data_IF_967768142066
#
_entry.id   IF_967768142066
#
_cell.length_a   1.000
_cell.length_b   1.000
_cell.length_c   1.000
_cell.angle_alpha   90.00
_cell.angle_beta   90.00
_cell.angle_gamma   90.00
#
_symmetry.space_group_name_H-M   'P 1'
#
loop_
_entity.id
_entity.type
_entity.pdbx_description
1 polymer ?
#
# COMPACT_ATOMS: atom_id res chain seq x y z
N UNK A 1 23.85 -8.43 -8.50
CA UNK A 1 22.94 -8.19 -8.58
C UNK A 1 22.17 -7.09 -7.66
N UNK A 2 22.86 -5.75 -8.08
CA UNK A 2 22.26 -4.73 -7.44
C UNK A 2 21.32 -3.58 -8.02
N UNK A 3 20.45 -3.59 -8.54
CA UNK A 3 20.32 -2.66 -9.65
C UNK A 3 19.12 -2.64 -9.72
N UNK A 4 18.08 -2.71 -8.92
CA UNK A 4 16.53 -2.52 -8.33
C UNK A 4 15.98 -1.11 -8.27
N UNK A 5 16.89 -0.99 -6.67
CA UNK A 5 16.29 0.06 -6.29
C UNK A 5 16.79 1.33 -6.84
N UNK A 6 18.25 1.25 -7.51
CA UNK A 6 18.83 2.28 -8.25
C UNK A 6 17.98 2.68 -9.57
N UNK A 7 17.47 1.69 -10.43
CA UNK A 7 16.78 1.25 -11.34
C UNK A 7 15.77 2.62 -11.21
N UNK A 8 14.93 1.74 -10.17
CA UNK A 8 13.24 2.77 -9.64
C UNK A 8 13.95 4.22 -9.44
N UNK A 9 14.67 4.46 -8.48
CA UNK A 9 15.09 5.98 -8.55
C UNK A 9 15.56 6.79 -9.70
N UNK A 10 16.34 6.08 -10.86
CA UNK A 10 16.57 6.47 -11.54
C UNK A 10 15.45 7.09 -12.75
N UNK A 11 14.41 6.09 -12.90
CA UNK A 11 13.42 6.37 -13.45
C UNK A 11 12.29 7.06 -12.85
N UNK A 12 12.38 7.67 -11.91
CA UNK A 12 11.26 8.16 -10.67
C UNK A 12 11.96 9.29 -10.81
N UNK A 13 13.39 9.53 -10.97
CA UNK A 13 13.64 10.93 -11.62
C UNK A 13 13.76 11.67 -12.96
N UNK A 14 13.25 10.67 -13.62
CA UNK A 14 13.19 10.50 -15.28
C UNK A 14 11.87 11.44 -14.91
N UNK A 15 10.97 10.34 -14.55
CA UNK A 15 9.08 10.63 -14.38
C UNK A 15 9.06 12.27 -13.83
N UNK A 16 9.65 13.00 -12.44
CA UNK A 16 9.70 13.72 -12.30
C UNK A 16 10.51 14.88 -13.23
N UNK A 17 11.12 14.80 -13.84
CA UNK A 17 12.02 15.78 -15.25
C UNK A 17 10.93 15.98 -16.09
N UNK A 18 10.10 15.24 -16.51
CA UNK A 18 9.11 15.08 -17.50
C UNK A 18 8.11 15.89 -16.59
N UNK A 19 7.22 15.63 -16.00
CA UNK A 19 6.12 15.96 -15.01
C UNK A 19 6.94 18.12 -15.20
N UNK A 20 8.05 18.47 -15.04
CA UNK A 20 8.58 19.76 -14.89
C UNK A 20 8.43 20.33 -15.93
N UNK A 21 8.56 19.79 -17.32
CA UNK A 21 8.77 19.85 -18.41
C UNK A 21 7.56 19.84 -19.36
N UNK A 22 6.26 19.74 -18.19
CA UNK A 22 4.83 19.22 -18.82
C UNK A 22 4.26 18.38 -19.59
N UNK A 23 5.56 17.39 -20.19
CA UNK A 23 5.31 16.01 -20.96
C UNK A 23 4.56 14.65 -20.27
N UNK A 24 3.57 14.87 -20.12
CA UNK A 24 2.70 14.84 -19.16
C UNK A 24 2.60 13.04 -19.29
N UNK A 25 3.01 12.59 -20.65
CA UNK A 25 2.56 11.48 -21.37
C UNK A 25 4.34 10.62 -20.99
N UNK A 26 5.39 11.34 -21.03
CA UNK A 26 6.52 10.56 -20.86
C UNK A 26 6.73 10.47 -19.30
N UNK A 27 6.01 11.53 -18.40
CA UNK A 27 6.09 11.29 -17.21
C UNK A 27 5.70 10.36 -16.68
N UNK A 28 4.19 10.18 -17.17
CA UNK A 28 3.39 8.60 -16.57
C UNK A 28 3.92 7.51 -16.92
N UNK A 29 4.95 7.59 -18.23
CA UNK A 29 5.82 6.04 -18.75
C UNK A 29 6.82 6.44 -17.90
N UNK A 30 7.58 6.92 -17.36
CA UNK A 30 8.84 6.51 -16.46
C UNK A 30 8.50 6.49 -15.25
N UNK A 31 7.53 6.72 -14.62
CA UNK A 31 6.36 6.99 -13.19
C UNK A 31 5.92 5.32 -13.14
N UNK A 32 4.99 5.39 -14.12
CA UNK A 32 4.64 3.76 -14.38
C UNK A 32 6.02 2.68 -13.90
N UNK A 33 6.99 2.79 -14.92
CA UNK A 33 8.41 2.11 -15.33
C UNK A 33 8.64 1.74 -13.52
N UNK A 34 8.73 2.98 -12.70
CA UNK A 34 9.53 3.37 -11.53
C UNK A 34 9.09 2.69 -10.45
N UNK A 35 7.23 2.58 -10.21
CA UNK A 35 6.39 1.72 -9.86
C UNK A 35 6.71 0.42 -9.80
N UNK A 36 6.70 0.19 -11.27
CA UNK A 36 7.10 -1.33 -11.52
C UNK A 36 8.28 -2.02 -11.00
N UNK A 37 9.67 -1.44 -11.18
CA UNK A 37 10.65 -1.72 -10.71
C UNK A 37 10.80 -1.23 -9.38
N UNK A 38 9.67 -1.20 -8.56
CA UNK A 38 9.83 -1.45 -6.80
C UNK A 38 8.43 -1.00 -6.62
N UNK A 39 7.92 -1.89 -6.37
CA UNK A 39 6.59 -1.90 -6.28
C UNK A 39 5.63 -1.28 -4.50
N UNK A 40 7.01 -1.48 -3.98
CA UNK A 40 6.88 -1.08 -2.50
C UNK A 40 6.99 0.49 -2.39
N UNK A 41 6.90 1.20 -3.10
CA UNK A 41 7.50 2.53 -2.39
C UNK A 41 5.75 3.77 -2.85
N UNK A 42 5.51 3.47 -1.53
CA UNK A 42 4.29 4.37 -1.66
C UNK A 42 4.22 5.77 -2.57
N UNK A 43 5.66 6.52 -2.42
CA UNK A 43 5.59 7.40 -2.73
C UNK A 43 5.72 7.72 -4.43
N UNK A 44 6.34 6.66 -5.13
CA UNK A 44 6.16 6.47 -6.81
C UNK A 44 5.13 6.43 -6.98
N UNK A 45 3.82 5.19 -6.00
CA UNK A 45 2.75 5.51 -6.40
C UNK A 45 1.51 6.53 -5.97
N UNK A 46 1.76 7.15 -5.52
CA UNK A 46 0.72 8.56 -5.31
C UNK A 46 1.44 9.73 -6.30
N UNK A 47 2.60 9.75 -6.44
CA UNK A 47 3.40 10.48 -7.75
C UNK A 47 2.64 10.02 -8.93
N UNK A 48 2.28 9.06 -9.07
CA UNK A 48 1.83 8.10 -11.08
C UNK A 48 -0.01 9.05 -10.31
N UNK A 49 -0.20 8.52 -9.48
CA UNK A 49 -1.87 8.97 -9.07
C UNK A 49 -1.94 10.37 -9.33
N UNK A 50 -1.05 10.99 -8.90
CA UNK A 50 -1.33 12.64 -9.56
C UNK A 50 -1.01 12.95 -10.56
N UNK A 51 -0.30 12.53 -11.57
CA UNK A 51 0.15 12.21 -13.17
C UNK A 51 -1.43 12.13 -13.57
N UNK A 52 -1.92 10.84 -13.31
CA UNK A 52 -2.88 10.08 -14.14
C UNK A 52 -4.17 11.02 -14.31
N UNK A 53 -3.99 11.86 -12.79
CA UNK A 53 -5.34 12.88 -12.78
C UNK A 53 -5.43 13.87 -13.62
N UNK A 54 -4.10 14.34 -13.66
CA UNK A 54 -3.23 15.67 -14.53
C UNK A 54 -3.96 15.15 -15.80
N UNK A 55 -3.60 14.31 -16.38
CA UNK A 55 -4.27 13.60 -17.70
C UNK A 55 -5.90 12.84 -17.85
N UNK A 56 -6.27 13.68 -16.95
CA UNK A 56 -7.68 13.13 -16.45
C UNK A 56 -8.17 11.50 -16.98
N UNK A 57 -7.02 10.51 -16.34
CA UNK A 57 -7.70 9.09 -16.11
C UNK A 57 -7.60 8.84 -14.71
N UNK A 58 -9.11 9.26 -14.52
CA UNK A 58 -9.43 9.19 -12.95
C UNK A 58 -9.45 7.87 -12.31
N UNK A 59 -9.73 6.93 -13.24
CA UNK A 59 -9.77 5.48 -12.61
C UNK A 59 -8.39 4.81 -12.54
N UNK A 60 -7.44 5.28 -13.61
CA UNK A 60 -6.05 4.79 -13.19
C UNK A 60 -5.57 5.69 -12.05
N UNK A 61 -5.44 7.00 -11.68
CA UNK A 61 -5.47 7.91 -10.63
C UNK A 61 -5.57 7.58 -9.28
N UNK A 62 -7.10 6.47 -9.05
CA UNK A 62 -7.45 6.04 -8.14
C UNK A 62 -6.55 4.52 -7.62
N UNK A 63 -6.79 3.89 -9.11
CA UNK A 63 -5.87 2.40 -8.74
C UNK A 63 -4.48 2.70 -7.90
N UNK A 64 -3.38 3.55 -8.73
CA UNK A 64 -2.23 3.94 -8.35
C UNK A 64 -2.28 4.51 -6.99
N UNK A 65 -3.05 5.62 -6.24
CA UNK A 65 -3.09 5.35 -5.12
C UNK A 65 -3.92 4.30 -3.92
N UNK A 66 -4.66 3.86 -4.80
CA UNK A 66 -4.65 2.25 -3.79
C UNK A 66 -3.30 1.61 -3.52
N UNK A 67 -2.75 1.42 -4.89
CA UNK A 67 -1.02 0.49 -4.63
C UNK A 67 -0.22 1.57 -3.89
N UNK A 68 -0.59 2.97 -3.79
CA UNK A 68 0.23 3.81 -2.90
C UNK A 68 0.19 3.16 -1.23
N UNK A 69 -1.57 3.30 -0.87
CA UNK A 69 -2.27 2.92 0.12
C UNK A 69 -1.37 1.37 0.33
N UNK A 70 -1.55 0.41 -0.35
CA UNK A 70 -1.40 -1.05 0.38
C UNK A 70 0.15 -1.70 -0.13
N UNK A 71 1.25 -0.27 -0.29
CA UNK A 71 2.76 -0.56 -0.71
C UNK A 71 3.47 -0.74 1.18
N UNK A 72 4.45 -1.71 0.97
CA UNK A 72 5.00 -1.66 1.99
C UNK A 72 5.31 -0.28 2.82
N UNK A 73 4.50 -0.29 4.12
CA UNK A 73 4.96 0.73 4.92
C UNK A 73 6.43 0.80 5.10
N UNK A 74 7.02 -0.01 5.43
CA UNK A 74 8.34 -0.49 5.90
C UNK A 74 9.29 0.52 5.13
N UNK A 75 8.75 0.79 3.59
CA UNK A 75 9.58 1.91 2.86
C UNK A 75 9.78 3.19 2.46
N UNK A 76 8.21 3.77 3.43
CA UNK A 76 7.26 4.64 3.80
C UNK A 76 6.01 5.08 3.65
N UNK A 77 5.77 5.52 5.03
CA UNK A 77 4.20 5.14 5.29
C UNK A 77 3.27 6.15 3.95
N UNK A 78 2.42 6.02 3.52
CA UNK A 78 1.42 6.75 2.40
C UNK A 78 1.51 8.13 3.04
N UNK A 79 1.09 9.20 2.50
CA UNK A 79 0.68 10.27 2.72
C UNK A 79 -0.88 10.67 2.52
N UNK A 80 -1.02 11.13 3.26
CA UNK A 80 -2.85 11.71 3.28
C UNK A 80 -3.72 11.98 2.27
N UNK A 81 -3.16 12.06 1.17
CA UNK A 81 -3.56 12.80 0.13
C UNK A 81 -3.99 11.39 -1.00
N UNK A 82 -3.07 9.91 -0.64
CA UNK A 82 -3.91 9.25 -0.94
C UNK A 82 -5.62 8.95 -0.89
N UNK A 83 -5.69 9.02 1.00
CA UNK A 83 -7.05 9.19 0.64
C UNK A 83 -8.61 9.75 0.19
N UNK A 84 -7.72 11.22 -0.48
CA UNK A 84 -8.74 11.71 -1.22
C UNK A 84 -8.72 11.24 -2.52
N UNK A 85 -8.23 10.53 -2.64
CA UNK A 85 -8.10 9.84 -4.56
C UNK A 85 -8.90 8.90 -4.19
N UNK A 86 -8.50 7.76 -3.05
CA UNK A 86 -9.51 6.74 -2.60
C UNK A 86 -11.04 7.20 -2.53
N UNK A 87 -11.28 8.05 -1.80
CA UNK A 87 -12.79 8.69 -1.80
C UNK A 87 -13.29 8.80 -2.72
N UNK A 88 -12.44 8.85 -3.85
CA UNK A 88 -13.93 8.84 -5.56
C UNK A 88 -13.59 7.43 -6.17
N UNK A 89 -13.34 6.37 -5.38
CA UNK A 89 -13.02 5.23 -5.62
C UNK A 89 -14.56 4.64 -6.21
N UNK A 90 -15.38 4.86 -5.20
CA UNK A 90 -17.20 4.26 -5.39
C UNK A 90 -17.47 4.60 -6.43
N UNK A 91 -16.97 5.87 -7.62
CA UNK A 91 -17.64 6.24 -8.53
C UNK A 91 -17.71 5.18 -9.59
N UNK A 92 -16.95 4.39 -9.23
CA UNK A 92 -16.13 3.11 -10.53
C UNK A 92 -17.05 1.71 -9.76
N UNK A 93 -17.17 1.48 -10.68
CA UNK A 93 -18.03 -0.14 -10.48
C UNK A 93 -16.64 -1.15 -10.83
N UNK A 94 -15.79 -1.27 -10.77
CA UNK A 94 -14.91 -1.82 -11.22
C UNK A 94 -13.87 -1.81 -9.44
N UNK A 95 -14.11 -0.76 -8.65
CA UNK A 95 -13.71 0.08 -7.18
C UNK A 95 -14.40 -0.46 -6.00
N UNK A 96 -15.67 -0.09 -6.81
CA UNK A 96 -16.61 0.03 -5.92
C UNK A 96 -17.16 -1.14 -4.26
N UNK A 97 -16.18 -2.46 -5.14
CA UNK A 97 -15.89 -3.50 -3.76
C UNK A 97 -14.91 -3.84 -3.37
N UNK A 98 -14.11 -3.35 -3.42
CA UNK A 98 -12.46 -2.97 -3.16
C UNK A 98 -12.58 -2.68 -1.59
N UNK A 99 -12.24 -3.21 -0.41
CA UNK A 99 -12.23 -3.50 1.14
C UNK A 99 -11.92 -1.95 1.22
N UNK A 100 -10.64 -1.50 0.74
CA UNK A 100 -9.97 -0.71 0.95
C UNK A 100 -10.74 1.16 1.12
N UNK A 101 -11.53 0.94 -0.07
CA UNK A 101 -11.64 2.07 -0.84
C UNK A 101 -13.78 2.08 -0.06
N UNK A 102 -13.90 1.06 0.36
CA UNK A 102 -15.05 1.07 0.88
C UNK A 102 -15.09 1.38 2.40
N UNK A 103 -13.96 1.23 2.83
CA UNK A 103 -13.77 1.30 4.58
C UNK A 103 -12.93 3.17 4.48
N UNK A 104 -12.48 3.36 3.63
CA UNK A 104 -12.12 5.05 3.86
C UNK A 104 -13.21 6.27 3.31
N UNK A 105 -13.47 5.73 2.36
CA UNK A 105 -15.17 6.13 1.92
C UNK A 105 -16.14 6.17 2.94
N UNK A 106 -16.48 4.96 3.55
CA UNK A 106 -17.41 5.17 4.87
C UNK A 106 -16.74 6.35 5.74
N UNK A 107 -15.27 6.39 6.30
CA UNK A 107 -14.66 7.43 7.13
C UNK A 107 -14.61 6.39 8.16
N UNK A 108 -14.27 4.96 7.58
CA UNK A 108 -13.58 3.81 8.94
C UNK A 108 -12.32 3.54 8.68
N UNK A 109 -11.43 3.73 7.71
CA UNK A 109 -10.26 3.98 7.57
C UNK A 109 -9.71 4.81 7.20
N UNK A 110 -8.71 5.90 7.97
CA UNK A 110 -7.26 6.87 7.48
C UNK A 110 -5.83 6.45 8.00
N UNK A 111 -5.38 6.87 8.03
CA UNK A 111 -3.81 6.81 8.42
C UNK A 111 -3.60 7.62 9.61
N UNK A 112 -4.27 7.77 10.43
CA UNK A 112 -3.91 8.40 11.83
C UNK A 112 -4.04 7.10 12.59
N UNK A 113 -2.68 6.53 12.98
CA UNK A 113 -2.67 5.37 13.64
C UNK A 113 -2.48 5.35 15.10
N UNK A 114 -1.87 6.53 15.42
CA UNK A 114 -1.48 6.94 16.85
C UNK A 114 -2.05 7.73 17.36
N UNK A 115 -1.46 8.19 18.96
CA UNK A 115 -2.05 9.49 19.64
C UNK A 115 -3.46 9.17 20.00
N UNK A 116 -3.59 7.75 20.79
CA UNK A 116 -5.50 7.54 20.96
C UNK A 116 -5.19 6.19 22.05
N UNK A 117 -5.89 6.06 23.31
CA UNK A 117 -6.50 5.07 23.41
C UNK A 117 -6.94 3.89 22.80
N UNK A 118 -7.27 3.81 21.85
CA UNK A 118 -7.87 2.88 21.09
C UNK A 118 -8.33 3.74 19.52
N UNK A 119 -7.26 2.93 18.65
CA UNK A 119 -7.80 3.28 17.35
C UNK A 119 -8.56 2.40 16.09
N UNK A 120 -9.81 2.58 15.40
CA UNK A 120 -10.58 2.05 15.17
C UNK A 120 -9.80 1.26 14.09
N UNK A 121 -9.03 2.47 13.30
CA UNK A 121 -8.11 1.82 12.30
C UNK A 121 -7.37 0.28 11.50
N UNK A 122 -7.12 -0.18 13.27
CA UNK A 122 -6.54 -1.78 13.06
C UNK A 122 -7.25 -2.83 12.93
N UNK A 123 -8.50 -2.71 13.55
CA UNK A 123 -9.79 -3.24 13.18
C UNK A 123 -10.28 -3.67 12.05
N UNK A 124 -10.45 -2.28 11.22
CA UNK A 124 -10.88 -1.93 10.04
C UNK A 124 -10.00 -2.24 9.03
N UNK A 125 -8.60 -2.26 9.41
CA UNK A 125 -7.30 -2.87 8.47
C UNK A 125 -7.77 -4.10 8.22
N UNK A 126 -7.63 -5.13 9.61
CA UNK A 126 -7.93 -6.34 9.64
C UNK A 126 -9.39 -6.79 8.94
N UNK A 127 -10.04 -6.33 8.90
CA UNK A 127 -11.32 -6.46 7.71
C UNK A 127 -11.22 -6.98 6.61
N UNK A 128 -10.08 -5.68 5.95
CA UNK A 128 -9.67 -5.37 4.59
C UNK A 128 -8.84 -6.42 4.51
N UNK A 129 -7.80 -7.04 5.36
CA UNK A 129 -6.94 -8.17 5.10
C UNK A 129 -7.60 -9.59 4.22
N UNK A 130 -8.76 -9.45 5.68
CA UNK A 130 -9.59 -10.92 5.50
C UNK A 130 -10.48 -10.76 3.96
N UNK A 131 -10.95 -10.02 3.71
CA UNK A 131 -11.60 -9.38 2.70
C UNK A 131 -10.75 -9.90 1.32
N UNK A 132 -9.36 -8.91 1.27
CA UNK A 132 -8.39 -9.34 0.16
C UNK A 132 -8.35 -10.64 0.51
N UNK A 133 -8.20 -11.86 1.08
CA UNK A 133 -7.91 -13.32 1.22
C UNK A 133 -9.34 -14.02 0.48
N UNK A 134 -10.66 -13.16 1.29
CA UNK A 134 -11.58 -14.01 0.34
C UNK A 134 -11.96 -13.62 -1.30
N UNK A 135 -11.40 -11.93 -1.45
CA UNK A 135 -11.35 -11.95 -3.29
C UNK A 135 -10.20 -12.75 -3.74
N UNK A 136 -9.34 -13.84 -3.13
CA UNK A 136 -8.68 -14.01 -3.91
C UNK A 136 -7.18 -13.12 -4.53
N UNK A 137 -7.12 -12.03 -3.74
CA UNK A 137 -6.02 -11.46 -3.77
C UNK A 137 -5.26 -11.53 -2.54
N UNK A 138 -4.18 -12.06 -2.63
CA UNK A 138 -4.01 -13.05 -1.17
C UNK A 138 -1.84 -11.83 -1.34
N UNK A 139 -1.58 -11.65 -2.50
CA UNK A 139 -0.53 -10.49 -2.27
C UNK A 139 -0.67 -9.12 -1.69
N UNK A 140 -2.35 -8.89 -1.80
CA UNK A 140 -2.49 -7.75 -1.16
C UNK A 140 -2.93 -7.63 -0.27
N UNK A 141 -3.35 -8.52 0.43
CA UNK A 141 -3.82 -9.14 1.73
C UNK A 141 -2.44 -8.89 2.45
N UNK A 142 -1.54 -9.70 1.88
CA UNK A 142 -0.20 -10.02 2.59
C UNK A 142 0.67 -8.95 3.22
N UNK A 143 0.80 -8.12 1.61
CA UNK A 143 1.01 -6.15 2.03
C UNK A 143 0.34 -5.50 3.73
N UNK A 144 -0.97 -5.29 3.13
CA UNK A 144 -1.93 -5.04 4.39
C UNK A 144 -1.60 -5.56 5.65
N UNK A 145 -1.44 -7.01 5.78
CA UNK A 145 -1.08 -7.56 7.04
C UNK A 145 0.73 -7.19 7.55
N UNK A 146 1.23 -6.85 6.26
CA UNK A 146 2.45 -6.41 6.82
C UNK A 146 2.37 -4.94 7.63
N UNK A 147 1.76 -4.01 7.07
CA UNK A 147 1.26 -2.91 7.25
C UNK A 147 0.94 -2.81 8.75
N UNK A 148 -0.37 -3.80 8.75
CA UNK A 148 -0.91 -3.76 10.06
C UNK A 148 0.37 -3.97 11.31
N UNK A 149 0.98 -4.77 11.08
CA UNK A 149 2.23 -5.17 12.42
C UNK A 149 3.07 -4.20 12.25
N UNK A 150 3.57 -3.43 11.04
CA UNK A 150 4.31 -2.82 11.26
C UNK A 150 3.79 -1.46 11.89
N UNK A 151 2.70 -1.07 11.77
CA UNK A 151 1.86 0.15 12.65
C UNK A 151 1.75 -0.44 14.18
N UNK A 152 1.07 -1.65 13.94
CA UNK A 152 1.08 -2.36 15.42
C UNK A 152 2.68 -2.19 16.44
N UNK A 153 3.42 -2.81 15.63
CA UNK A 153 4.82 -3.20 16.52
C UNK A 153 5.66 -1.56 16.94
N UNK A 154 5.01 -0.49 16.16
CA UNK A 154 5.41 0.74 16.93
C UNK A 154 4.56 1.26 17.95
N UNK A 155 3.55 0.55 18.33
CA UNK A 155 2.59 1.03 19.68
C UNK A 155 2.85 0.45 20.69
N UNK A 156 2.87 1.17 21.77
CA UNK A 156 3.52 0.88 23.39
C UNK A 156 2.78 -0.51 23.86
N UNK A 157 3.18 -1.57 24.35
CA UNK A 157 3.46 -2.64 24.59
C UNK A 157 1.38 -3.18 25.52
N UNK A 158 1.35 -2.08 26.36
CA UNK A 158 -0.17 -1.93 26.68
C UNK A 158 -1.42 -2.24 25.72
N UNK A 159 -0.75 -1.01 24.44
CA UNK A 159 -1.79 -1.01 23.34
C UNK A 159 -2.05 -2.22 22.32
N UNK A 160 -0.84 -2.66 22.00
CA UNK A 160 -0.64 -4.17 21.73
C UNK A 160 -1.41 -5.40 22.30
N UNK A 161 -1.56 -5.16 23.66
CA UNK A 161 -2.13 -6.18 24.47
C UNK A 161 -4.09 -5.77 24.30
N UNK A 162 -3.96 -4.82 24.49
CA UNK A 162 -5.60 -4.59 23.67
C UNK A 162 -6.18 -4.48 22.55
N UNK A 163 -5.13 -4.77 21.22
CA UNK A 163 -5.63 -5.30 20.44
C UNK A 163 -4.72 -7.05 20.24
N UNK A 164 -4.63 -8.01 21.23
CA UNK A 164 -4.39 -9.40 21.26
C UNK A 164 -2.92 -9.49 20.36
N UNK A 165 -1.76 -8.64 20.20
CA UNK A 165 -0.99 -8.59 19.10
C UNK A 165 0.08 -9.33 19.43
N UNK A 166 0.62 -10.17 19.23
CA UNK A 166 1.55 -10.69 19.38
C UNK A 166 2.76 -11.24 18.24
N UNK A 167 4.15 -10.46 18.20
CA UNK A 167 4.87 -10.28 17.63
C UNK A 167 5.24 -11.82 16.85
N UNK A 168 5.89 -12.24 17.94
CA UNK A 168 6.29 -13.69 17.00
C UNK A 168 4.93 -14.85 16.71
N UNK A 169 3.85 -14.42 17.18
CA UNK A 169 2.73 -15.76 16.61
C UNK A 169 2.42 -14.42 15.21
N UNK A 170 1.96 -13.64 14.73
CA UNK A 170 2.52 -12.91 14.01
C UNK A 170 3.52 -13.18 12.72
N UNK A 171 4.47 -13.20 13.01
CA UNK A 171 5.65 -14.07 12.37
C UNK A 171 5.33 -15.15 11.74
N UNK A 172 4.90 -16.22 12.84
CA UNK A 172 4.71 -17.46 12.54
C UNK A 172 3.61 -17.40 11.69
N UNK A 173 2.19 -16.90 11.55
CA UNK A 173 1.01 -16.49 11.03
C UNK A 173 1.82 -16.20 9.51
N UNK A 174 2.57 -15.29 9.55
CA UNK A 174 2.69 -14.35 8.31
C UNK A 174 3.46 -15.08 7.28
N UNK A 175 4.57 -16.12 8.31
CA UNK A 175 5.08 -17.18 7.47
C UNK A 175 4.44 -17.75 6.70
N UNK A 176 3.29 -18.82 6.98
CA UNK A 176 2.57 -19.79 7.29
C UNK A 176 1.78 -19.44 5.71
N UNK A 177 1.07 -18.33 6.32
CA UNK A 177 0.16 -17.41 4.85
C UNK A 177 1.40 -17.40 3.62
N UNK A 178 2.32 -16.83 3.80
CA UNK A 178 3.40 -16.17 2.27
C UNK A 178 3.58 -17.91 2.08
N UNK A 179 3.90 -18.96 2.58
CA UNK A 179 4.28 -20.68 2.23
C UNK A 179 3.02 -20.50 1.31
N UNK A 180 1.85 -20.38 2.03
CA UNK A 180 0.53 -20.95 1.37
C UNK A 180 0.55 -20.21 -0.21
N UNK A 181 0.22 -19.08 -0.26
CA UNK A 181 -0.13 -18.32 -1.26
C UNK A 181 0.90 -17.97 -2.30
N UNK A 182 2.43 -17.47 -1.81
CA UNK A 182 3.72 -17.56 -2.45
C UNK A 182 5.00 -18.75 -2.44
N UNK A 183 4.44 -19.66 -2.30
CA UNK A 183 5.69 -20.58 -1.97
C UNK A 183 6.50 -20.39 -1.67
N UNK A 184 7.12 -19.25 -0.83
CA UNK A 184 8.19 -18.89 -0.38
C UNK A 184 7.80 -18.40 1.52
N UNK A 185 8.22 -18.45 2.17
CA UNK A 185 8.21 -18.44 3.41
C UNK A 185 8.47 -16.65 3.85
N UNK A 186 9.80 -16.57 2.86
CA UNK A 186 9.81 -14.67 3.18
C UNK A 186 11.08 -14.79 4.26
N UNK A 187 11.31 -16.28 5.04
CA UNK A 187 11.78 -15.84 6.62
C UNK A 187 13.01 -15.96 6.42
N UNK A 188 13.70 -16.23 5.08
CA UNK A 188 15.11 -16.86 4.44
C UNK A 188 15.13 -16.01 3.64
N UNK A 189 16.31 -15.05 3.75
CA UNK A 189 16.61 -14.24 2.32
C UNK A 189 17.63 -14.90 1.74
N UNK A 190 17.39 -15.94 0.56
CA UNK A 190 18.08 -16.39 -0.42
C UNK A 190 18.76 -15.76 -1.01
N UNK A 191 19.98 -15.07 -0.58
CA UNK A 191 20.84 -14.56 -1.94
C UNK A 191 21.31 -15.53 -2.97
N UNK A 192 20.79 -15.30 -4.19
CA UNK A 192 21.21 -15.81 -5.11
C UNK A 192 22.02 -14.74 -6.21
#
# INVERSE_FOLDING_TARGET
MGTQPLLAVNLFKQSQHFREKQKIEDAIHYGLMACNSFTESSEYWLALAGLYQQSKNRLLSIKAALNSYVSNWGFGVPHDKVLYFLKQGMDFSELSSDPVIQKVTSGGLDLNFGGTKTNHNYPMMKECIDAYFSLNQPVTALKLYQNYAFSMYTETSAFQERYDFRIEEWKSDFKALCLKYLNDSRSEVTLK
#
